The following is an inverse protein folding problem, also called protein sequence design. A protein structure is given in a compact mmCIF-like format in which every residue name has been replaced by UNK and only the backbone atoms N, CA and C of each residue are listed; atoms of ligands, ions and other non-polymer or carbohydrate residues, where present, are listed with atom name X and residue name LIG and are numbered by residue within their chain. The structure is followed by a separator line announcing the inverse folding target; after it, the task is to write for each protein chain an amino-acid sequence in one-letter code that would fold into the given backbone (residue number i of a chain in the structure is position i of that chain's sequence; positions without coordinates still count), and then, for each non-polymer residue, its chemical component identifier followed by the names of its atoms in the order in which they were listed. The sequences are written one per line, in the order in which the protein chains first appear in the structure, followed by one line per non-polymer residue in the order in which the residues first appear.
data_IF_671987169617
#
_entry.id   IF_671987169617
#
_cell.length_a   1.000
_cell.length_b   1.000
_cell.length_c   1.000
_cell.angle_alpha   90.00
_cell.angle_beta   90.00
_cell.angle_gamma   90.00
#
_symmetry.space_group_name_H-M   'P 1'
#
loop_
_entity.id
_entity.type
_entity.pdbx_description
1 polymer ?
#
# COMPACT_ATOMS: atom_id res chain seq x y z
N UNK A 1 -9.33 -16.39 -18.40
CA UNK A 1 -8.43 -15.25 -18.19
C UNK A 1 -8.62 -14.43 -19.18
N UNK A 2 -9.27 -13.02 -19.33
CA UNK A 2 -9.37 -12.01 -19.98
C UNK A 2 -7.90 -11.51 -20.45
N UNK A 3 -7.19 -11.96 -21.19
CA UNK A 3 -5.99 -11.37 -21.84
C UNK A 3 -5.87 -10.23 -22.12
N UNK A 4 -5.05 -9.34 -22.08
CA UNK A 4 -5.08 -8.28 -22.04
C UNK A 4 -5.02 -7.41 -23.91
N UNK A 5 -6.13 -6.69 -24.14
CA UNK A 5 -6.38 -6.59 -25.67
C UNK A 5 -6.13 -5.06 -26.17
N UNK A 6 -5.26 -4.59 -24.78
CA UNK A 6 -5.01 -2.82 -25.78
C UNK A 6 -3.52 -2.69 -24.94
N UNK A 7 -2.43 -2.36 -25.31
CA UNK A 7 -1.33 -1.95 -24.23
C UNK A 7 -1.81 -1.30 -23.26
N UNK A 8 -2.57 -0.31 -23.22
CA UNK A 8 -3.38 0.14 -21.91
C UNK A 8 -3.75 -0.51 -20.65
N UNK A 9 -3.63 -1.59 -20.85
CA UNK A 9 -4.10 -2.83 -20.23
C UNK A 9 -2.82 -3.57 -19.24
N UNK A 10 -1.90 -3.37 -20.05
CA UNK A 10 -0.57 -4.12 -19.76
C UNK A 10 -0.34 -3.56 -18.38
N UNK A 11 0.59 -3.67 -17.25
CA UNK A 11 1.32 -3.18 -16.19
C UNK A 11 3.06 -3.35 -16.63
N UNK A 12 3.02 -1.83 -16.86
CA UNK A 12 4.38 -1.32 -17.28
C UNK A 12 5.51 -2.35 -15.67
N UNK A 13 6.46 -2.43 -16.07
CA UNK A 13 7.41 -3.14 -14.97
C UNK A 13 9.10 -2.25 -15.62
N UNK A 14 9.38 -1.48 -14.78
CA UNK A 14 10.82 -1.04 -15.02
C UNK A 14 11.76 -1.84 -14.21
N UNK A 15 12.41 -2.31 -14.83
CA UNK A 15 13.89 -3.30 -13.99
C UNK A 15 14.88 -2.21 -13.46
N UNK A 16 14.88 -2.23 -12.49
CA UNK A 16 16.35 -1.42 -12.57
C UNK A 16 17.50 -2.36 -12.18
N UNK A 17 18.53 -1.81 -12.58
CA UNK A 17 19.98 -2.00 -12.58
C UNK A 17 20.30 -3.12 -11.34
N UNK A 18 21.36 -4.13 -11.10
CA UNK A 18 21.40 -4.47 -9.90
C UNK A 18 21.73 -3.58 -8.40
N UNK A 19 22.35 -2.56 -8.82
CA UNK A 19 23.20 -1.68 -7.71
C UNK A 19 22.44 -0.73 -7.03
N UNK A 20 20.92 -0.62 -8.45
CA UNK A 20 19.74 0.83 -8.14
C UNK A 20 18.61 -0.09 -6.94
N UNK A 21 18.41 -1.47 -7.47
CA UNK A 21 17.60 -2.50 -6.40
C UNK A 21 18.58 -2.88 -5.27
N UNK A 22 19.92 -2.72 -4.82
CA UNK A 22 20.47 -2.83 -3.88
C UNK A 22 19.82 -1.47 -3.01
N UNK A 23 20.04 -0.16 -3.27
CA UNK A 23 20.08 0.90 -2.74
C UNK A 23 18.68 1.01 -2.65
N UNK A 24 17.51 0.39 -3.26
CA UNK A 24 16.21 0.78 -3.42
C UNK A 24 15.69 -0.05 -1.51
N UNK A 25 16.80 -0.71 -1.34
CA UNK A 25 16.43 -1.69 -0.15
C UNK A 25 17.18 -0.78 0.89
N UNK A 26 18.51 0.13 0.81
CA UNK A 26 18.93 0.62 1.89
C UNK A 26 17.91 1.96 2.04
N UNK A 27 17.11 2.48 1.08
CA UNK A 27 16.15 3.66 1.22
C UNK A 27 14.81 3.40 1.79
N UNK A 28 14.74 2.15 1.70
CA UNK A 28 12.92 1.61 2.39
C UNK A 28 13.45 1.47 3.60
N UNK A 29 14.74 0.62 3.85
CA UNK A 29 14.64 0.36 5.30
C UNK A 29 14.74 1.88 6.20
N UNK A 30 15.26 3.04 5.69
CA UNK A 30 15.65 3.88 6.28
C UNK A 30 14.54 4.76 6.47
N UNK A 31 13.56 4.60 5.51
CA UNK A 31 12.12 5.44 5.34
C UNK A 31 11.38 4.64 6.58
N UNK A 32 11.30 3.24 6.67
CA UNK A 32 10.37 2.65 7.57
C UNK A 32 11.07 2.80 8.75
N UNK A 33 12.12 2.86 9.49
CA UNK A 33 12.61 3.15 10.60
C UNK A 33 12.11 4.23 11.33
N UNK A 34 11.41 5.46 10.00
CA UNK A 34 10.86 6.87 10.65
C UNK A 34 9.46 6.34 10.99
N UNK A 35 9.22 6.03 9.68
CA UNK A 35 7.38 5.94 9.75
C UNK A 35 6.81 4.68 9.70
N UNK A 36 7.40 3.83 10.40
CA UNK A 36 6.59 2.29 11.04
C UNK A 36 5.50 2.23 11.96
N UNK A 37 5.82 3.28 13.13
CA UNK A 37 4.91 2.94 13.91
C UNK A 37 3.60 4.31 13.72
N UNK A 38 3.71 5.21 12.87
CA UNK A 38 2.71 5.95 12.04
C UNK A 38 1.87 5.18 11.38
N UNK A 39 2.23 4.25 10.64
CA UNK A 39 1.75 3.22 9.49
C UNK A 39 0.32 2.55 10.53
N UNK A 40 -0.93 2.53 9.60
CA UNK A 40 -1.83 1.76 9.79
C UNK A 40 -1.50 0.44 10.25
N UNK A 41 -2.12 -0.27 11.31
CA UNK A 41 -2.02 -1.44 11.44
C UNK A 41 -2.92 -2.14 10.52
N UNK A 42 -4.09 -1.79 9.85
CA UNK A 42 -5.02 -2.49 9.35
C UNK A 42 -4.14 -2.48 7.52
N UNK A 43 -3.03 -2.19 7.43
CA UNK A 43 -2.41 -2.08 6.42
C UNK A 43 -1.50 -3.05 6.10
N UNK A 44 -2.38 -4.21 5.38
CA UNK A 44 -2.13 -5.46 5.43
C UNK A 44 -1.45 -6.01 3.72
N UNK A 45 -1.04 -4.80 3.15
CA UNK A 45 -0.04 -4.91 1.94
C UNK A 45 1.50 -4.48 1.96
N UNK A 46 2.23 -4.84 1.58
CA UNK A 46 3.67 -4.72 1.07
C UNK A 46 4.19 -4.55 2.67
N UNK A 47 3.38 -4.69 4.05
CA UNK A 47 3.93 -5.13 5.56
C UNK A 47 4.44 -6.63 5.38
N UNK A 48 5.37 -6.67 6.90
CA UNK A 48 6.02 -7.85 7.01
C UNK A 48 5.26 -8.31 7.99
N UNK A 49 5.01 -9.83 7.70
CA UNK A 49 3.61 -10.41 8.57
C UNK A 49 2.64 -10.27 8.45
N UNK A 50 2.14 -9.24 7.41
CA UNK A 50 0.52 -9.40 6.70
C UNK A 50 0.47 -10.44 5.64
N UNK A 51 -0.60 -10.63 5.16
CA UNK A 51 -1.05 -11.13 3.99
C UNK A 51 -2.48 -10.77 4.05
N UNK A 52 -3.12 -11.49 2.34
CA UNK A 52 -4.18 -10.96 1.93
C UNK A 52 -5.15 -12.41 3.00
N UNK A 53 -5.10 -12.92 3.25
CA UNK A 53 -5.97 -13.68 4.04
C UNK A 53 -6.14 -13.52 5.62
N UNK A 54 -5.65 -12.49 5.84
CA UNK A 54 -4.99 -11.54 7.09
C UNK A 54 -6.24 -10.84 6.75
N UNK A 55 -6.17 -9.76 5.87
CA UNK A 55 -6.66 -8.87 5.66
C UNK A 55 -8.49 -8.99 4.97
N UNK A 56 -8.63 -10.54 4.59
CA UNK A 56 -10.13 -11.34 4.28
C UNK A 56 -10.29 -11.46 5.82
N UNK A 57 -10.20 -12.14 6.69
CA UNK A 57 -10.63 -12.65 7.67
C UNK A 57 -10.70 -11.04 8.93
N UNK A 58 -10.05 -9.80 8.55
CA UNK A 58 -10.18 -9.16 9.41
C UNK A 58 -11.56 -8.39 9.12
N UNK A 59 -11.77 -8.43 7.26
CA UNK A 59 -12.66 -7.78 6.98
C UNK A 59 -14.22 -8.29 7.35
N UNK A 60 -13.97 -9.74 7.32
CA UNK A 60 -15.23 -10.68 7.57
C UNK A 60 -15.87 -10.65 8.93
N UNK A 61 -14.42 -11.18 10.02
CA UNK A 61 -15.01 -10.93 11.17
C UNK A 61 -15.20 -9.02 11.63
N UNK A 62 -15.09 -7.98 11.03
CA UNK A 62 -15.41 -6.90 11.38
C UNK A 62 -17.00 -6.90 10.79
N UNK A 63 -16.92 -7.23 9.58
CA UNK A 63 -18.83 -7.46 8.53
C UNK A 63 -19.58 -8.25 9.66
N UNK A 64 -19.37 -8.74 9.76
CA UNK A 64 -20.52 -10.02 10.69
C UNK A 64 -20.55 -9.44 12.33
N UNK A 65 -19.40 -8.63 13.15
CA UNK A 65 -19.78 -8.30 14.17
C UNK A 65 -20.85 -7.43 13.87
N UNK A 66 -20.49 -6.19 12.97
CA UNK A 66 -21.86 -5.23 12.49
C UNK A 66 -23.08 -5.59 12.40
N UNK A 67 -22.89 -6.88 11.79
CA UNK A 67 -24.01 -7.32 11.20
C UNK A 67 -24.91 -7.79 12.37
N UNK A 68 -24.50 -8.38 13.55
CA UNK A 68 -24.58 -8.78 14.80
C UNK A 68 -25.84 -8.64 15.15
N UNK A 69 -26.28 -7.30 15.03
CA UNK A 69 -27.20 -6.39 15.83
C UNK A 69 -28.40 -6.00 15.49
N UNK A 70 -29.70 -6.60 15.94
CA UNK A 70 -31.03 -6.69 14.85
C UNK A 70 -31.12 -4.79 14.28
N UNK A 71 -31.40 -4.75 13.27
CA UNK A 71 -31.89 -3.08 12.61
C UNK A 71 -30.68 -2.31 11.92
N UNK A 72 -29.14 -3.11 12.11
CA UNK A 72 -28.02 -2.91 11.06
C UNK A 72 -27.77 -2.94 10.10
N UNK A 73 -27.36 -2.73 9.14
CA UNK A 73 -26.91 -2.56 7.99
C UNK A 73 -25.76 -2.34 7.55
N UNK A 74 -24.93 -3.26 6.73
CA UNK A 74 -23.28 -2.75 6.33
C UNK A 74 -23.39 -2.27 4.86
N UNK A 75 -22.41 -1.48 5.15
CA UNK A 75 -21.99 -0.29 3.12
C UNK A 75 -21.29 -0.84 3.28
N UNK A 76 -20.59 -1.52 2.19
CA UNK A 76 -19.15 -1.62 1.88
C UNK A 76 -18.99 -0.89 0.14
N UNK A 77 -17.93 -0.04 0.45
CA UNK A 77 -17.36 0.83 -0.92
C UNK A 77 -15.90 -0.13 -0.97
N UNK A 78 -15.79 -0.82 -1.97
CA UNK A 78 -14.47 -0.96 -3.02
C UNK A 78 -13.81 0.31 -3.72
N UNK A 79 -12.81 0.59 -3.24
CA UNK A 79 -11.83 1.90 -4.13
C UNK A 79 -10.49 1.01 -4.56
N UNK A 80 -10.52 1.39 -5.93
CA UNK A 80 -9.16 0.91 -6.62
C UNK A 80 -8.22 2.48 -7.50
N UNK A 81 -7.10 2.15 -7.20
CA UNK A 81 -6.37 3.35 -8.09
C UNK A 81 -6.04 2.87 -9.35
N UNK A 82 -6.70 3.62 -10.57
CA UNK A 82 -6.04 3.55 -11.92
C UNK A 82 -4.50 3.74 -12.00
N UNK A 83 -3.68 2.45 -12.46
CA UNK A 83 -2.48 3.29 -12.99
C UNK A 83 -1.57 3.63 -11.43
N UNK A 84 -2.12 3.32 -10.55
CA UNK A 84 -1.46 3.96 -8.99
C UNK A 84 0.00 4.45 -9.23
N UNK A 85 0.98 3.59 -9.55
CA UNK A 85 2.31 3.42 -9.68
C UNK A 85 2.73 4.84 -10.83
N UNK A 86 2.09 4.41 -11.78
CA UNK A 86 2.81 5.67 -13.39
C UNK A 86 1.69 6.98 -13.11
N UNK A 87 0.95 7.08 -11.86
CA UNK A 87 0.33 8.53 -11.46
C UNK A 87 0.55 8.58 -10.26
N UNK A 88 1.91 8.75 -9.97
CA UNK A 88 2.27 8.95 -8.43
C UNK A 88 3.03 10.55 -8.85
N UNK A 89 2.21 11.49 -7.88
CA UNK A 89 3.02 12.77 -8.19
C UNK A 89 4.15 12.77 -7.05
N UNK A 90 5.18 13.44 -7.56
CA UNK A 90 6.49 13.53 -6.77
C UNK A 90 6.78 14.31 -5.77
N UNK A 91 5.94 15.53 -5.83
CA UNK A 91 5.79 16.62 -5.15
C UNK A 91 5.28 16.54 -3.79
N UNK A 92 3.65 15.15 -4.19
CA UNK A 92 2.86 15.27 -3.23
C UNK A 92 3.65 14.12 -2.32
N UNK A 93 4.20 13.21 -2.74
CA UNK A 93 4.84 12.01 -2.13
C UNK A 93 5.96 12.80 -1.15
N UNK A 94 6.79 13.37 -2.03
CA UNK A 94 7.95 14.06 -0.72
C UNK A 94 7.44 14.93 0.33
N UNK A 95 6.06 15.62 -0.03
CA UNK A 95 5.40 16.30 1.12
C UNK A 95 4.87 15.60 1.99
N UNK A 96 4.58 14.51 1.61
CA UNK A 96 3.97 13.85 2.37
C UNK A 96 5.10 12.71 3.60
N UNK A 97 5.95 12.54 2.86
CA UNK A 97 7.32 12.16 3.85
C UNK A 97 7.65 13.26 4.60
N UNK A 98 8.32 14.22 4.42
CA UNK A 98 8.27 15.38 5.13
C UNK A 98 7.11 15.88 6.27
N UNK A 99 5.67 15.68 6.55
CA UNK A 99 4.64 15.29 7.28
C UNK A 99 4.81 14.24 7.95
N UNK A 100 5.39 12.83 7.46
CA UNK A 100 5.49 12.33 7.98
C UNK A 100 6.99 12.27 9.47
N UNK A 101 7.74 12.81 9.02
CA UNK A 101 9.01 13.55 10.11
C UNK A 101 10.06 13.01 9.51
N UNK A 102 10.09 12.17 8.33
CA UNK A 102 11.58 10.90 7.71
C UNK A 102 12.59 12.75 7.87
N UNK A 103 13.20 11.60 8.58
CA UNK A 103 15.06 12.40 8.11
C UNK A 103 15.24 12.68 7.00
N UNK A 104 16.18 13.32 6.92
CA UNK A 104 16.07 14.45 5.40
C UNK A 104 17.45 13.33 4.72
N UNK A 105 18.47 12.91 5.64
CA UNK A 105 19.76 11.92 4.96
C UNK A 105 20.11 10.31 5.84
N UNK A 106 20.13 9.68 5.09
CA UNK A 106 20.60 8.54 4.70
C UNK A 106 21.82 8.53 6.56
N UNK A 107 21.35 7.78 7.10
CA UNK A 107 22.84 7.08 8.28
C UNK A 107 23.87 7.24 7.74
#
# INVERSE_FOLDING_TARGET
EKLPKKESDLRRISLTPCISMAMEEFVTEWILEDIAHKIDHKLFGVTKGTSATLCHLDMFHNWLLNLNTPGQYLRICFLDFSKAFDRINLNILVTKLVLLEVRRSLP
#
